data_IF_090981775331
#
_entry.id   IF_090981775331
#
_cell.length_a   1.000
_cell.length_b   1.000
_cell.length_c   1.000
_cell.angle_alpha   90.00
_cell.angle_beta   90.00
_cell.angle_gamma   90.00
#
_symmetry.space_group_name_H-M   'P 1'
#
loop_
_entity.id
_entity.type
_entity.pdbx_description
1 polymer ?
#
# COMPACT_ATOMS: atom_id res chain seq x y z
N UNK A 1 7.70 21.69 -16.92
CA UNK A 1 5.94 22.25 -16.89
C UNK A 1 6.23 22.64 -15.61
N UNK A 2 5.78 23.63 -15.17
CA UNK A 2 5.96 24.72 -14.04
C UNK A 2 4.94 24.36 -13.78
N UNK A 3 4.40 24.24 -12.22
CA UNK A 3 3.50 23.84 -11.31
C UNK A 3 2.24 24.85 -11.83
N UNK A 4 2.30 25.99 -12.41
CA UNK A 4 1.29 27.28 -13.16
C UNK A 4 0.40 26.66 -14.26
N UNK A 5 1.05 25.65 -15.09
CA UNK A 5 0.62 24.99 -16.20
C UNK A 5 -0.65 23.58 -16.09
N UNK A 6 -0.07 23.38 -14.35
CA UNK A 6 -1.33 22.09 -14.73
C UNK A 6 -2.99 21.99 -14.29
N UNK A 7 -3.29 21.53 -14.98
CA UNK A 7 -4.68 21.42 -15.23
C UNK A 7 -5.54 20.92 -13.96
N UNK A 8 -5.94 21.81 -13.29
CA UNK A 8 -6.94 21.49 -12.29
C UNK A 8 -7.76 20.31 -12.62
N UNK A 9 -7.63 19.42 -11.69
CA UNK A 9 -8.60 18.09 -11.99
C UNK A 9 -10.20 18.64 -11.81
N UNK A 10 -11.16 18.03 -12.98
CA UNK A 10 -11.99 18.39 -13.22
C UNK A 10 -13.37 17.56 -12.10
N UNK A 11 -13.04 16.36 -11.69
CA UNK A 11 -13.32 15.40 -11.07
C UNK A 11 -12.44 14.55 -10.51
N UNK A 12 -13.21 14.16 -9.06
CA UNK A 12 -12.62 12.75 -7.99
C UNK A 12 -12.39 11.62 -8.75
N UNK A 13 -11.53 10.91 -8.77
CA UNK A 13 -11.02 9.75 -9.78
C UNK A 13 -11.86 8.49 -8.68
N UNK A 14 -12.53 7.51 -9.00
CA UNK A 14 -13.19 6.95 -8.80
C UNK A 14 -12.57 5.77 -7.59
N UNK A 15 -12.72 5.58 -6.71
CA UNK A 15 -11.93 4.88 -5.48
C UNK A 15 -12.83 3.38 -5.91
N UNK A 16 -12.46 2.75 -6.65
CA UNK A 16 -12.72 1.19 -6.58
C UNK A 16 -12.19 -0.04 -5.35
N UNK A 17 -13.57 -0.43 -4.65
CA UNK A 17 -12.95 -1.44 -3.88
C UNK A 17 -13.30 -2.78 -4.48
N UNK A 18 -11.40 -3.13 -3.62
CA UNK A 18 -11.27 -4.39 -4.10
C UNK A 18 -11.34 -5.79 -3.33
N UNK A 19 -11.11 -7.23 -4.08
CA UNK A 19 -10.92 -8.26 -3.15
C UNK A 19 -10.00 -9.01 -3.27
N UNK A 20 -9.18 -9.42 -2.52
CA UNK A 20 -8.30 -10.46 -2.66
C UNK A 20 -9.03 -11.84 -3.24
N UNK A 21 -7.85 -12.86 -4.08
CA UNK A 21 -8.63 -13.97 -4.56
C UNK A 21 -9.13 -14.96 -3.77
N UNK A 22 -8.67 -14.72 -2.63
CA UNK A 22 -9.97 -15.18 -1.13
C UNK A 22 -10.61 -14.96 -0.58
N UNK A 23 -11.57 -13.99 -1.53
CA UNK A 23 -12.82 -13.21 -0.96
C UNK A 23 -12.73 -11.85 -0.09
N UNK A 24 -11.67 -11.78 0.86
CA UNK A 24 -11.26 -11.00 2.24
C UNK A 24 -10.92 -9.34 1.17
N UNK A 25 -11.39 -8.94 1.87
CA UNK A 25 -11.09 -7.43 1.36
C UNK A 25 -10.24 -6.82 1.55
N UNK A 26 -9.31 -6.34 0.64
CA UNK A 26 -7.63 -5.98 -0.15
C UNK A 26 -7.40 -4.43 -0.04
N UNK A 27 -8.79 -3.76 -0.11
CA UNK A 27 -8.42 -2.09 0.04
C UNK A 27 -9.17 -1.44 -0.87
N UNK A 28 -9.03 -0.13 -1.12
CA UNK A 28 -9.19 0.84 -2.41
C UNK A 28 -8.02 1.21 -3.27
N UNK A 29 -7.75 1.37 -4.40
CA UNK A 29 -7.17 1.66 -5.86
C UNK A 29 -7.36 2.94 -6.56
N UNK A 30 -6.49 3.33 -7.21
CA UNK A 30 -6.69 4.15 -8.38
C UNK A 30 -6.58 3.36 -9.86
N UNK A 31 -6.30 2.46 -9.80
CA UNK A 31 -6.32 1.63 -11.36
C UNK A 31 -7.35 1.36 -12.09
N UNK A 32 -6.38 1.73 -13.38
CA UNK A 32 -7.71 1.18 -14.67
C UNK A 32 -7.29 -0.25 -15.21
N UNK A 33 -8.41 -0.90 -15.32
CA UNK A 33 -8.35 -2.28 -15.54
C UNK A 33 -8.19 -3.49 -14.54
N UNK A 34 -8.15 -4.77 -14.79
CA UNK A 34 -7.64 -5.97 -13.61
C UNK A 34 -6.25 -6.23 -13.62
N UNK A 35 -5.49 -5.14 -13.85
CA UNK A 35 -4.32 -6.18 -13.88
C UNK A 35 -3.62 -5.50 -12.26
N UNK A 36 -3.77 -6.06 -11.57
CA UNK A 36 -3.34 -5.94 -10.00
C UNK A 36 -3.87 -7.41 -9.42
N UNK A 37 -2.80 -8.00 -8.77
CA UNK A 37 -3.65 -8.99 -7.53
C UNK A 37 -3.40 -8.19 -6.64
N UNK A 38 -4.77 -8.30 -6.01
CA UNK A 38 -5.42 -7.26 -4.64
C UNK A 38 -5.00 -8.08 -3.53
N UNK A 39 -4.59 -8.29 -2.60
CA UNK A 39 -3.81 -8.89 -1.23
C UNK A 39 -5.01 -8.74 -0.27
N UNK A 40 -5.39 -9.42 0.43
CA UNK A 40 -5.97 -9.00 1.43
C UNK A 40 -5.36 -9.26 2.91
N UNK A 41 -4.79 -8.67 4.03
CA UNK A 41 -3.67 -8.43 5.08
C UNK A 41 -2.81 -9.96 5.61
N UNK A 42 -3.66 -10.87 5.20
CA UNK A 42 -3.48 -12.59 5.16
C UNK A 42 -2.28 -12.75 3.76
N UNK A 43 -2.70 -12.54 2.99
CA UNK A 43 -1.98 -12.47 1.61
C UNK A 43 -1.19 -11.77 1.09
N UNK A 44 -0.96 -10.70 1.93
CA UNK A 44 0.19 -9.98 1.38
C UNK A 44 1.16 -10.29 1.53
N UNK A 45 2.11 -10.43 0.56
CA UNK A 45 3.49 -11.04 0.19
C UNK A 45 4.79 -10.64 0.36
N UNK A 46 4.50 -9.15 1.30
CA UNK A 46 5.14 -8.70 1.91
C UNK A 46 5.26 -8.32 3.35
N UNK A 47 4.20 -8.95 3.98
CA UNK A 47 3.86 -9.34 5.24
C UNK A 47 4.81 -9.55 6.29
N UNK A 48 6.00 -9.76 5.96
CA UNK A 48 6.93 -10.38 6.99
C UNK A 48 7.94 -9.62 6.30
N UNK A 49 8.46 -8.93 5.44
CA UNK A 49 9.73 -7.93 5.00
C UNK A 49 9.52 -6.84 6.50
N UNK A 50 8.44 -6.18 6.30
CA UNK A 50 8.41 -5.21 6.85
C UNK A 50 8.43 -5.37 8.64
N UNK A 51 7.59 -6.18 8.97
CA UNK A 51 8.15 -6.34 10.34
C UNK A 51 8.70 -6.91 10.89
N UNK A 52 9.62 -7.44 9.76
CA UNK A 52 10.86 -8.49 10.03
C UNK A 52 11.87 -7.00 10.34
N UNK A 53 12.19 -6.01 9.32
CA UNK A 53 13.08 -5.12 9.34
C UNK A 53 12.76 -4.07 10.50
N UNK A 54 11.39 -3.76 10.89
CA UNK A 54 11.06 -3.11 12.36
C UNK A 54 11.23 -3.78 13.51
N UNK A 55 11.43 -4.96 13.61
CA UNK A 55 12.02 -5.93 14.96
C UNK A 55 13.34 -5.78 14.37
N UNK A 56 13.96 -5.71 13.82
CA UNK A 56 15.42 -5.40 13.59
C UNK A 56 16.06 -3.96 14.29
N UNK A 57 15.45 -3.39 13.53
CA UNK A 57 15.30 -1.75 13.56
C UNK A 57 15.32 -1.54 15.11
N UNK A 58 13.98 -2.07 15.94
CA UNK A 58 13.66 -2.19 17.40
C UNK A 58 14.60 -2.55 18.19
N UNK A 59 15.41 -3.74 17.60
CA UNK A 59 16.75 -4.20 18.27
C UNK A 59 18.16 -3.15 18.48
N UNK A 60 18.69 -2.62 17.22
CA UNK A 60 19.48 -2.17 17.15
C UNK A 60 19.55 -0.97 17.77
N UNK A 61 18.59 -0.01 17.89
CA UNK A 61 18.15 1.09 18.60
C UNK A 61 17.73 0.78 20.28
N UNK A 62 17.42 -0.07 20.31
CA UNK A 62 17.31 -0.58 21.83
C UNK A 62 18.43 -0.75 22.32
N UNK A 63 19.56 -1.68 21.64
CA UNK A 63 20.75 -1.69 22.33
C UNK A 63 21.60 -0.74 22.19
N UNK A 64 21.45 0.96 21.48
CA UNK A 64 22.21 2.01 21.62
C UNK A 64 21.88 2.82 22.35
N UNK A 65 20.48 2.55 23.06
CA UNK A 65 20.27 3.46 24.28
C UNK A 65 20.33 2.90 25.52
N UNK A 66 20.86 1.53 26.33
CA UNK A 66 21.11 0.92 27.19
C UNK A 66 22.57 1.45 27.67
#
# INVERSE_FOLDING_TARGET
MSDIERKTLSSAPTLIARKCHCGDWAGFGFTKGDHGDWWCWKHYPYKTSARLEAAEIVVEFGDRAA
#
